data_IF_926848424215
#
_entry.id   IF_926848424215
#
_cell.length_a   1.000
_cell.length_b   1.000
_cell.length_c   1.000
_cell.angle_alpha   90.00
_cell.angle_beta   90.00
_cell.angle_gamma   90.00
#
_symmetry.space_group_name_H-M   'P 1'
#
loop_
_entity.id
_entity.type
_entity.pdbx_description
1 polymer ?
#
# COMPACT_ATOMS: atom_id res chain seq x y z
N UNK A 1 -17.02 -5.02 39.07
CA UNK A 1 -15.79 -5.86 38.07
C UNK A 1 -16.47 -5.99 37.04
N UNK A 2 -17.23 -6.39 36.72
CA UNK A 2 -17.99 -7.33 35.17
C UNK A 2 -17.84 -6.29 33.46
N UNK A 3 -18.08 -5.04 34.35
CA UNK A 3 -17.96 -3.76 33.50
C UNK A 3 -16.61 -3.81 33.31
N UNK A 4 -15.35 -3.72 33.93
CA UNK A 4 -14.24 -3.29 33.85
C UNK A 4 -13.83 -4.88 32.75
N UNK A 5 -14.30 -5.87 32.94
CA UNK A 5 -14.06 -7.13 31.77
C UNK A 5 -14.37 -7.00 30.68
N UNK A 6 -15.44 -6.70 30.61
CA UNK A 6 -16.59 -6.50 29.24
C UNK A 6 -15.72 -4.81 28.57
N UNK A 7 -14.80 -4.19 29.03
CA UNK A 7 -14.39 -2.77 28.12
C UNK A 7 -12.81 -3.20 27.77
N UNK A 8 -12.37 -4.04 29.07
CA UNK A 8 -10.82 -5.03 28.28
C UNK A 8 -11.21 -5.50 27.33
N UNK A 9 -12.70 -6.54 26.91
CA UNK A 9 -12.42 -7.16 26.01
C UNK A 9 -12.70 -6.18 24.83
N UNK A 10 -13.35 -5.54 24.77
CA UNK A 10 -13.80 -4.38 23.67
C UNK A 10 -12.41 -3.73 22.97
N UNK A 11 -11.66 -3.41 23.96
CA UNK A 11 -10.24 -3.06 24.07
C UNK A 11 -9.18 -3.42 23.01
N UNK A 12 -9.33 -5.11 23.53
CA UNK A 12 -8.36 -6.19 22.93
C UNK A 12 -8.70 -6.25 21.37
N UNK A 13 -10.26 -6.61 21.60
CA UNK A 13 -10.76 -7.07 19.89
C UNK A 13 -10.71 -5.71 18.93
N UNK A 14 -10.83 -4.70 19.11
CA UNK A 14 -10.96 -3.29 18.63
C UNK A 14 -9.17 -3.07 18.32
N UNK A 15 -8.12 -3.18 19.66
CA UNK A 15 -6.67 -3.53 18.97
C UNK A 15 -6.76 -4.58 17.81
N UNK A 16 -7.07 -5.85 17.95
CA UNK A 16 -6.54 -6.87 16.80
C UNK A 16 -7.29 -6.51 15.48
N UNK A 17 -8.46 -5.83 15.65
CA UNK A 17 -8.83 -5.52 14.42
C UNK A 17 -7.88 -4.37 13.83
N UNK A 18 -7.63 -3.18 14.15
CA UNK A 18 -6.62 -2.57 13.34
C UNK A 18 -5.41 -2.52 13.25
N UNK A 19 -5.17 -3.97 14.19
CA UNK A 19 -3.74 -4.71 13.71
C UNK A 19 -3.71 -5.85 12.47
N UNK A 20 -5.10 -5.91 12.00
CA UNK A 20 -5.00 -6.53 10.91
C UNK A 20 -5.08 -5.87 9.64
N UNK A 21 -6.01 -4.67 10.15
CA UNK A 21 -6.46 -4.18 8.68
C UNK A 21 -5.01 -3.09 8.30
N UNK A 22 -4.21 -2.98 9.41
CA UNK A 22 -2.85 -2.55 9.17
C UNK A 22 -2.04 -3.48 8.62
N UNK A 23 -1.66 -4.88 8.50
CA UNK A 23 -1.17 -5.84 8.25
C UNK A 23 -1.80 -5.76 6.55
N UNK A 24 -2.56 -5.98 6.49
CA UNK A 24 -3.23 -5.91 5.55
C UNK A 24 -3.14 -5.08 4.35
N UNK A 25 -3.09 -3.38 4.90
CA UNK A 25 -2.82 -2.33 4.33
C UNK A 25 -1.16 -2.37 3.97
N UNK A 26 -0.70 -2.34 4.49
CA UNK A 26 0.92 -3.29 4.39
C UNK A 26 1.27 -4.03 3.41
N UNK A 27 0.79 -5.46 3.02
CA UNK A 27 0.89 -6.52 2.32
C UNK A 27 0.08 -5.96 0.81
N UNK A 28 -0.82 -4.88 0.74
CA UNK A 28 -1.84 -4.25 -0.47
C UNK A 28 -0.54 -3.39 -1.64
N UNK A 29 0.86 -3.78 -1.47
CA UNK A 29 1.25 -3.15 -2.49
C UNK A 29 1.49 -1.71 -2.86
N UNK A 30 0.70 -0.87 -2.15
CA UNK A 30 0.64 0.29 -2.15
C UNK A 30 2.01 1.14 -2.23
N UNK A 31 3.32 0.37 -2.12
CA UNK A 31 4.39 0.95 -1.74
C UNK A 31 5.08 0.45 -3.06
N UNK A 32 4.73 -0.08 -4.11
CA UNK A 32 5.09 -0.03 -5.56
C UNK A 32 4.98 1.06 -6.18
N UNK A 33 3.79 2.15 -5.49
CA UNK A 33 4.34 3.25 -7.05
C UNK A 33 5.30 4.61 -6.03
N UNK A 34 6.40 4.22 -5.79
CA UNK A 34 7.70 4.43 -5.29
C UNK A 34 7.88 6.03 -6.19
N UNK A 35 7.70 6.00 -7.62
CA UNK A 35 8.14 6.57 -9.09
C UNK A 35 6.37 7.67 -9.01
N UNK A 36 6.66 8.82 -8.78
CA UNK A 36 5.59 9.55 -8.44
C UNK A 36 4.93 10.08 -10.39
N UNK A 37 3.82 10.62 -10.51
CA UNK A 37 3.75 10.34 -11.97
C UNK A 37 4.22 11.61 -12.71
N UNK A 38 5.03 12.40 -11.96
CA UNK A 38 5.92 13.59 -13.04
C UNK A 38 7.22 12.54 -13.10
N UNK A 39 7.56 11.81 -12.71
CA UNK A 39 8.49 11.06 -12.99
C UNK A 39 8.49 10.05 -14.31
N UNK A 40 7.67 9.04 -13.73
CA UNK A 40 7.07 8.24 -14.45
C UNK A 40 7.03 8.75 -15.80
N UNK A 41 6.18 10.13 -16.22
CA UNK A 41 5.42 11.04 -17.09
C UNK A 41 7.57 11.70 -18.29
N UNK A 42 8.08 11.50 -17.67
CA UNK A 42 9.95 11.90 -17.86
C UNK A 42 10.75 10.77 -18.93
N UNK A 43 10.36 9.82 -18.20
CA UNK A 43 10.98 8.52 -18.64
C UNK A 43 10.21 7.68 -19.36
N UNK A 44 9.01 7.56 -19.25
CA UNK A 44 8.14 6.48 -19.67
C UNK A 44 8.22 6.49 -21.32
N UNK A 45 8.01 8.30 -22.01
CA UNK A 45 8.09 9.05 -23.34
C UNK A 45 10.01 8.21 -23.81
N UNK A 46 10.90 7.91 -23.08
CA UNK A 46 11.73 7.55 -23.64
C UNK A 46 11.98 6.21 -24.14
N UNK A 47 11.34 5.69 -23.36
CA UNK A 47 11.59 3.88 -23.14
C UNK A 47 11.00 3.42 -24.92
N UNK A 48 9.99 3.90 -24.94
CA UNK A 48 9.31 3.98 -26.55
C UNK A 48 9.78 4.06 -27.92
N UNK A 49 11.04 5.12 -28.05
CA UNK A 49 11.17 5.68 -28.80
C UNK A 49 12.37 4.60 -29.24
N UNK A 50 13.18 3.99 -28.13
CA UNK A 50 14.06 3.13 -28.76
C UNK A 50 13.55 1.76 -29.14
N UNK A 51 12.65 1.07 -28.48
CA UNK A 51 12.41 0.21 -29.34
C UNK A 51 11.66 0.02 -30.63
N UNK A 52 11.37 1.13 -31.11
CA UNK A 52 11.10 1.82 -32.64
C UNK A 52 11.99 1.25 -33.48
N UNK A 53 13.39 1.70 -32.78
CA UNK A 53 14.95 2.55 -33.60
C UNK A 53 15.15 0.54 -33.82
N UNK A 54 15.03 -0.50 -32.36
CA UNK A 54 15.86 -1.73 -32.94
C UNK A 54 14.86 -2.53 -33.86
N UNK A 55 14.07 -2.49 -34.39
CA UNK A 55 12.59 -2.95 -35.28
C UNK A 55 12.50 -2.80 -36.15
N UNK A 56 13.74 -1.29 -36.86
CA UNK A 56 13.67 -1.24 -38.39
C UNK A 56 15.27 -1.46 -38.65
#
# INVERSE_FOLDING_TARGET
MKIIILLISISVVVAIVFLIAFLWAMKSGQYEDTYGPSVRMLFDDNIKKDENKTEK
#
